data_IF_604788688679
#
_entry.id   IF_604788688679
#
_cell.length_a   1.000
_cell.length_b   1.000
_cell.length_c   1.000
_cell.angle_alpha   90.00
_cell.angle_beta   90.00
_cell.angle_gamma   90.00
#
_symmetry.space_group_name_H-M   'P 1'
#
loop_
_entity.id
_entity.type
_entity.pdbx_description
1 polymer ?
#
# COMPACT_ATOMS: atom_id res chain seq x y z
N UNK A 1 -1.13 -3.10 -8.62
CA UNK A 1 -1.81 -2.90 -7.35
C UNK A 1 -2.21 -1.21 -7.27
N UNK A 2 -2.29 -0.85 -7.16
CA UNK A 2 -2.56 0.81 -6.69
C UNK A 2 -3.00 0.70 -4.96
N UNK A 3 -1.98 0.54 -3.73
CA UNK A 3 -2.27 1.07 -2.98
C UNK A 3 -2.24 2.62 -2.44
N UNK A 4 -3.32 2.61 -1.91
CA UNK A 4 -3.77 4.40 -1.30
C UNK A 4 -3.77 4.67 0.50
N UNK A 5 -2.68 4.80 0.63
CA UNK A 5 -2.83 5.04 2.08
C UNK A 5 -2.77 6.83 2.51
N UNK A 6 -4.15 7.34 3.00
CA UNK A 6 -4.66 8.23 3.78
C UNK A 6 -4.52 8.04 4.82
N UNK A 7 -4.19 9.65 5.79
CA UNK A 7 -4.81 9.87 7.05
C UNK A 7 -5.17 11.05 6.86
N UNK A 8 -6.49 10.71 7.99
CA UNK A 8 -7.28 11.54 8.45
C UNK A 8 -7.20 12.52 9.42
N UNK A 9 -6.75 13.30 9.76
CA UNK A 9 -6.72 13.70 11.89
C UNK A 9 -8.46 14.52 11.75
N UNK A 10 -8.71 14.38 12.88
CA UNK A 10 -10.41 14.76 13.36
C UNK A 10 -11.28 13.99 12.25
N UNK A 11 -11.73 12.96 13.23
CA UNK A 11 -13.04 12.27 13.44
C UNK A 11 -12.76 11.38 14.40
N UNK A 12 -13.42 11.20 15.86
CA UNK A 12 -13.57 10.64 17.22
C UNK A 12 -14.22 8.96 16.89
N UNK A 13 -13.85 8.76 15.64
CA UNK A 13 -14.19 7.19 15.33
C UNK A 13 -13.44 6.63 14.31
N UNK A 14 -12.34 7.27 13.17
CA UNK A 14 -12.09 7.15 12.26
C UNK A 14 -10.43 6.12 12.66
N UNK A 15 -10.01 5.20 11.82
CA UNK A 15 -8.76 4.39 12.41
C UNK A 15 -8.11 5.50 11.23
N UNK A 16 -7.39 5.86 12.41
CA UNK A 16 -5.98 7.12 11.52
C UNK A 16 -5.24 6.69 10.31
N UNK A 17 -5.63 5.30 9.92
CA UNK A 17 -4.78 4.91 8.76
C UNK A 17 -6.08 3.71 7.92
N UNK A 18 -6.10 3.74 6.38
CA UNK A 18 -6.83 2.43 5.75
C UNK A 18 -5.69 2.07 5.17
N UNK A 19 -5.75 0.62 4.85
CA UNK A 19 -4.83 -0.52 4.01
C UNK A 19 -6.28 -0.91 3.29
N UNK A 20 -6.08 -0.87 1.95
CA UNK A 20 -7.30 -1.52 1.14
C UNK A 20 -6.13 -2.74 0.24
N UNK A 21 -6.46 -3.86 0.07
CA UNK A 21 -6.30 -4.94 -0.97
C UNK A 21 -7.27 -5.03 -1.91
N UNK A 22 -6.64 -5.86 -3.00
CA UNK A 22 -7.65 -5.96 -4.12
C UNK A 22 -8.95 -7.27 -3.91
N UNK A 23 -9.64 -6.91 -2.97
CA UNK A 23 -10.77 -7.65 -2.27
C UNK A 23 -11.50 -6.72 -1.57
N UNK A 24 -12.73 -6.77 -1.93
CA UNK A 24 -14.11 -5.89 -1.07
C UNK A 24 -14.46 -6.18 0.06
N UNK A 25 -14.39 -5.39 1.02
CA UNK A 25 -14.24 -5.74 2.26
C UNK A 25 -15.61 -5.48 3.26
N UNK A 26 -16.29 -4.39 2.57
CA UNK A 26 -17.47 -3.46 3.14
C UNK A 26 -18.53 -3.60 1.85
N UNK A 27 -19.19 -4.66 1.36
CA UNK A 27 -20.44 -4.59 1.12
C UNK A 27 -21.45 -5.19 1.63
N UNK A 28 -21.91 -4.54 2.46
CA UNK A 28 -23.08 -5.24 3.53
C UNK A 28 -24.53 -5.56 3.06
N UNK A 29 -24.71 -5.32 1.66
CA UNK A 29 -26.06 -4.61 1.03
C UNK A 29 -26.00 -5.32 -0.33
N UNK A 30 -24.87 -5.70 -1.01
CA UNK A 30 -24.73 -6.14 -2.45
C UNK A 30 -23.89 -7.67 -2.06
N UNK A 31 -24.69 -8.72 -2.75
CA UNK A 31 -24.07 -10.21 -2.85
C UNK A 31 -23.01 -9.93 -4.60
N UNK A 32 -22.26 -9.49 -4.11
CA UNK A 32 -21.08 -9.40 -4.89
C UNK A 32 -20.25 -11.15 -5.07
N UNK A 33 -20.24 -12.07 -6.27
CA UNK A 33 -19.72 -13.04 -6.03
C UNK A 33 -17.98 -12.46 -6.28
N UNK A 34 -17.25 -12.66 -5.68
CA UNK A 34 -15.82 -12.39 -5.86
C UNK A 34 -15.11 -13.77 -5.86
N UNK A 35 -13.84 -13.88 -6.91
CA UNK A 35 -13.07 -14.87 -6.97
C UNK A 35 -12.20 -14.34 -6.12
N UNK A 36 -11.91 -14.12 -5.03
CA UNK A 36 -10.42 -13.40 -4.10
C UNK A 36 -9.36 -14.34 -4.50
N UNK A 37 -8.34 -14.01 -4.99
CA UNK A 37 -7.21 -14.70 -4.81
C UNK A 37 -6.40 -15.02 -3.70
N UNK A 38 -5.79 -15.70 -3.44
CA UNK A 38 -5.27 -16.42 -2.69
C UNK A 38 -4.36 -15.21 -1.66
N UNK A 39 -3.48 -14.56 -2.95
CA UNK A 39 -2.34 -13.66 -2.78
C UNK A 39 -3.16 -12.19 -1.81
N UNK A 40 -4.32 -12.03 -2.24
CA UNK A 40 -4.67 -10.66 -1.69
C UNK A 40 -5.35 -10.98 -0.33
N UNK A 41 -5.95 -12.08 0.27
CA UNK A 41 -5.59 -12.64 1.95
C UNK A 41 -4.13 -12.67 2.24
N UNK A 42 -3.20 -13.07 1.76
CA UNK A 42 -2.54 -13.41 2.56
C UNK A 42 -1.63 -12.07 2.62
N UNK A 43 -2.01 -11.22 1.79
CA UNK A 43 -1.09 -9.81 1.62
C UNK A 43 -2.12 -8.83 2.92
N UNK A 44 -3.42 -9.08 2.56
CA UNK A 44 -4.36 -8.65 3.80
C UNK A 44 -4.10 -9.21 5.13
N UNK A 45 -3.64 -10.00 5.22
CA UNK A 45 -2.99 -10.79 7.00
C UNK A 45 -2.12 -10.18 7.01
N UNK A 46 -1.35 -10.24 5.96
CA UNK A 46 0.52 -9.93 6.66
C UNK A 46 0.73 -7.85 6.70
N UNK A 47 -0.89 -7.47 5.99
CA UNK A 47 -0.37 -6.12 6.61
C UNK A 47 -1.45 -5.81 8.17
N UNK A 48 -2.21 -6.55 8.36
CA UNK A 48 -3.00 -6.40 9.55
C UNK A 48 -1.90 -7.29 10.86
N UNK A 49 -0.87 -7.80 10.68
CA UNK A 49 -0.01 -8.52 11.22
C UNK A 49 1.36 -7.33 11.63
N UNK A 50 1.46 -6.61 10.64
CA UNK A 50 2.46 -5.21 10.46
C UNK A 50 1.86 -4.03 11.31
N UNK A 51 0.58 -4.55 11.87
CA UNK A 51 -0.35 -2.98 12.87
C UNK A 51 -0.42 -2.20 12.33
N UNK A 52 -0.90 -1.15 13.22
CA UNK A 52 -1.29 0.25 12.72
C UNK A 52 -0.22 1.30 12.36
N UNK A 53 -0.31 1.89 11.68
CA UNK A 53 0.46 3.00 10.88
C UNK A 53 0.16 4.31 11.68
N UNK A 54 1.41 4.67 12.01
CA UNK A 54 1.46 6.20 12.80
C UNK A 54 2.26 6.89 12.39
N UNK A 55 3.42 6.65 11.58
CA UNK A 55 4.10 7.69 11.15
C UNK A 55 4.33 7.24 9.61
N UNK A 56 5.11 7.86 8.42
CA UNK A 56 5.63 7.88 6.89
C UNK A 56 6.65 6.79 7.12
N UNK A 57 7.33 6.31 8.33
CA UNK A 57 8.10 5.11 8.04
C UNK A 57 7.19 3.80 8.14
N UNK A 58 6.67 3.58 8.92
CA UNK A 58 5.28 2.94 8.90
C UNK A 58 4.78 2.35 7.78
N UNK A 59 4.54 3.41 6.96
CA UNK A 59 3.81 3.27 5.49
C UNK A 59 5.02 2.64 4.70
N UNK A 60 6.00 3.16 4.82
CA UNK A 60 6.85 2.85 3.87
C UNK A 60 7.57 1.55 3.78
N UNK A 61 7.42 0.87 5.33
CA UNK A 61 7.88 -0.41 5.55
C UNK A 61 6.89 -1.47 5.15
N UNK A 62 5.62 -1.26 5.54
CA UNK A 62 4.18 -1.71 4.67
C UNK A 62 4.34 -2.14 3.18
N UNK A 63 4.96 -1.10 3.02
CA UNK A 63 4.80 -0.81 0.94
C UNK A 63 5.76 -1.56 0.84
N UNK A 64 7.49 -1.71 1.37
CA UNK A 64 8.29 -2.12 0.46
C UNK A 64 8.14 -3.69 1.17
N UNK A 65 7.24 -4.29 2.22
CA UNK A 65 7.41 -5.42 2.81
C UNK A 65 7.24 -6.70 1.81
N UNK A 66 8.46 -7.76 2.16
CA UNK A 66 8.57 -8.94 0.79
C UNK A 66 9.22 -9.92 1.91
N UNK A 67 8.70 -10.01 2.81
CA UNK A 67 8.75 -11.25 3.92
C UNK A 67 7.70 -12.54 3.57
N UNK A 68 6.74 -12.52 2.76
CA UNK A 68 6.19 -13.50 2.52
C UNK A 68 6.24 -14.10 1.16
N UNK A 69 7.64 -14.75 1.12
CA UNK A 69 7.71 -15.28 -0.45
C UNK A 69 6.91 -15.52 -1.37
N UNK A 70 5.87 -15.89 -0.75
CA UNK A 70 4.63 -16.48 -1.80
C UNK A 70 3.75 -15.01 -1.95
N UNK A 71 3.51 -14.56 -1.62
CA UNK A 71 2.72 -13.35 -1.73
C UNK A 71 3.24 -11.89 -0.93
N UNK A 72 4.14 -11.53 -1.87
CA UNK A 72 4.84 -10.57 -0.80
C UNK A 72 4.09 -8.92 -0.96
N UNK A 73 4.26 -8.27 -0.24
CA UNK A 73 3.24 -6.94 -0.58
C UNK A 73 3.82 -6.10 -1.37
N UNK A 74 5.56 -6.40 -1.51
CA UNK A 74 6.02 -5.55 -2.50
C UNK A 74 6.67 -6.84 -3.49
N UNK A 75 6.13 -6.88 -4.45
CA UNK A 75 6.60 -8.04 -5.26
C UNK A 75 7.44 -7.91 -6.10
N UNK A 76 8.44 -9.09 -6.26
CA UNK A 76 9.55 -9.33 -7.12
C UNK A 76 9.51 -10.70 -7.61
N UNK A 77 10.06 -10.51 -8.84
CA UNK A 77 10.73 -11.54 -9.39
C UNK A 77 11.06 -12.60 -8.88
N UNK A 78 10.59 -13.16 -7.78
CA UNK A 78 11.08 -14.21 -7.73
C UNK A 78 11.36 -15.37 -7.95
N UNK A 79 11.29 -16.65 -8.12
CA UNK A 79 11.09 -18.07 -8.22
C UNK A 79 9.54 -18.43 -7.49
N UNK A 80 9.00 -17.91 -6.57
CA UNK A 80 8.22 -18.33 -5.50
C UNK A 80 7.00 -17.48 -5.60
N UNK A 81 7.14 -16.26 -6.01
CA UNK A 81 5.95 -15.60 -6.55
C UNK A 81 4.54 -16.27 -7.61
N UNK A 82 3.81 -16.93 -7.26
CA UNK A 82 2.78 -17.87 -7.75
C UNK A 82 1.91 -16.66 -8.91
N UNK A 83 1.70 -15.76 -8.16
CA UNK A 83 1.39 -14.66 -9.17
C UNK A 83 1.75 -13.91 -10.52
N UNK A 84 3.19 -14.35 -10.31
CA UNK A 84 4.04 -13.48 -11.67
C UNK A 84 4.12 -12.24 -11.85
N UNK A 85 3.69 -11.41 -10.80
CA UNK A 85 3.33 -10.14 -10.89
C UNK A 85 4.61 -9.57 -10.28
N UNK A 86 4.63 -8.17 -10.27
CA UNK A 86 5.88 -7.47 -10.17
C UNK A 86 5.53 -6.05 -9.91
N UNK A 87 5.86 -5.33 -8.60
CA UNK A 87 5.89 -3.99 -8.19
C UNK A 87 6.73 -3.30 -9.02
N UNK A 88 6.14 -2.52 -9.71
CA UNK A 88 6.73 -1.68 -10.62
C UNK A 88 6.81 -0.30 -10.17
N UNK A 89 6.01 0.35 -9.09
CA UNK A 89 6.14 1.56 -8.27
C UNK A 89 5.60 1.40 -7.24
N UNK A 90 5.84 2.39 -6.44
CA UNK A 90 5.10 2.27 -4.96
C UNK A 90 4.54 4.21 -4.98
N UNK A 91 3.58 4.39 -5.42
CA UNK A 91 3.31 5.91 -5.09
C UNK A 91 3.03 6.28 -3.49
N UNK A 92 3.77 7.66 -3.08
CA UNK A 92 3.64 8.03 -1.58
C UNK A 92 3.59 9.64 -1.75
N UNK A 93 1.67 9.78 -1.29
CA UNK A 93 1.60 11.25 -1.34
C UNK A 93 1.43 11.90 0.28
N UNK A 94 2.68 12.68 0.79
CA UNK A 94 2.32 13.61 1.75
C UNK A 94 1.71 14.97 1.40
N UNK A 95 0.56 14.48 2.39
CA UNK A 95 -0.64 15.77 2.15
C UNK A 95 -0.13 16.87 3.12
N UNK A 96 0.94 16.74 3.99
CA UNK A 96 1.41 18.24 4.97
C UNK A 96 2.55 18.71 4.56
N UNK A 97 3.62 18.08 2.95
CA UNK A 97 4.05 18.74 2.26
C UNK A 97 3.69 19.24 1.31
N UNK A 98 2.40 18.10 0.29
CA UNK A 98 2.03 18.19 -0.89
C UNK A 98 2.78 17.63 -1.78
N UNK A 99 3.59 17.15 -1.70
CA UNK A 99 4.18 16.18 -2.17
C UNK A 99 4.02 14.88 -2.78
N UNK A 100 4.40 14.43 -3.75
CA UNK A 100 4.16 12.75 -4.67
C UNK A 100 5.31 12.01 -4.67
N UNK A 101 5.92 11.34 -4.44
CA UNK A 101 7.20 10.77 -3.75
C UNK A 101 6.64 9.27 -4.77
N UNK A 102 7.54 9.12 -5.47
CA UNK A 102 7.71 7.70 -6.78
C UNK A 102 8.80 7.11 -6.55
N UNK A 103 8.61 5.82 -6.20
CA UNK A 103 9.75 4.73 -5.62
C UNK A 103 9.54 3.82 -6.55
N UNK A 104 10.55 3.57 -7.89
CA UNK A 104 10.72 2.72 -8.44
C UNK A 104 11.48 1.09 -8.06
N UNK A 105 12.09 1.30 -6.52
CA UNK A 105 12.59 0.11 -6.19
C UNK A 105 11.92 0.07 -4.79
N UNK A 106 12.24 -0.88 -4.10
CA UNK A 106 11.56 -1.21 -2.29
C UNK A 106 11.96 -0.09 -1.98
N UNK A 107 11.40 0.78 -1.50
CA UNK A 107 10.99 1.85 -0.80
C UNK A 107 11.26 1.70 0.67
N UNK A 108 11.62 0.17 1.27
CA UNK A 108 12.28 -0.57 2.47
C UNK A 108 14.06 -0.12 2.36
N UNK A 109 14.09 -0.92 1.38
CA UNK A 109 15.41 -0.99 1.02
C UNK A 109 16.55 0.41 1.12
N UNK A 110 15.57 1.24 0.37
CA UNK A 110 15.99 2.83 -0.05
C UNK A 110 15.09 4.07 -0.17
N UNK A 111 14.51 4.19 1.30
CA UNK A 111 13.89 5.41 1.20
C UNK A 111 14.32 6.41 0.62
N UNK A 112 14.65 6.84 -0.50
CA UNK A 112 14.80 8.04 -1.21
C UNK A 112 14.13 7.37 -2.92
N UNK A 113 12.91 8.43 -2.95
CA UNK A 113 11.69 8.20 -4.71
C UNK A 113 13.53 8.59 -5.65
N UNK A 114 12.75 8.02 -6.18
CA UNK A 114 13.06 8.23 -8.04
C UNK A 114 12.29 9.79 -8.36
N UNK A 115 11.56 10.65 -8.04
CA UNK A 115 10.95 11.37 -8.14
C UNK A 115 10.16 11.72 -7.27
N UNK A 116 10.39 12.93 -7.00
CA UNK A 116 9.35 13.73 -6.41
C UNK A 116 8.25 14.92 -7.03
N UNK A 117 7.18 15.40 -7.08
CA UNK A 117 6.54 16.10 -7.85
C UNK A 117 5.83 16.91 -6.32
N UNK A 118 5.79 17.99 -6.71
CA UNK A 118 5.28 19.12 -6.44
C UNK A 118 3.30 18.96 -6.54
N UNK A 119 2.78 18.73 -5.61
CA UNK A 119 1.15 18.92 -5.84
C UNK A 119 0.58 20.08 -6.14
N UNK A 120 1.48 21.34 -5.42
CA UNK A 120 1.25 22.72 -5.54
C UNK A 120 0.90 23.12 -6.99
N UNK A 121 1.48 22.74 -7.93
CA UNK A 121 1.45 22.82 -9.57
C UNK A 121 0.62 22.25 -10.22
N UNK A 122 -0.39 21.29 -9.51
CA UNK A 122 -1.66 21.28 -10.26
C UNK A 122 -2.66 21.92 -9.60
N UNK A 123 -2.46 22.84 -8.79
CA UNK A 123 -3.42 23.54 -8.07
C UNK A 123 -3.80 24.82 -9.11
N UNK A 124 -2.70 25.13 -10.12
CA UNK A 124 -2.45 26.05 -11.13
C UNK A 124 -2.93 25.97 -12.34
#
# INVERSE_FOLDING_TARGET
>A
MNLFIFSLDECKTVLNYLVHYNHYEYLNKVIIEQKPLSSTFSRWKRGQELGELFTNNDAINLLGDNENETFPIFRVSNQTDVDSSVTLCTAHFNFHTLQLSIYEHNPKDNNQPSFIYNLINLLN
#
